data_IF_746867809581
#
_entry.id   IF_746867809581
#
_cell.length_a   1.000
_cell.length_b   1.000
_cell.length_c   1.000
_cell.angle_alpha   90.00
_cell.angle_beta   90.00
_cell.angle_gamma   90.00
#
_symmetry.space_group_name_H-M   'P 1'
#
loop_
_entity.id
_entity.type
_entity.pdbx_description
1 polymer ?
#
# COMPACT_ATOMS: atom_id res chain seq x y z
N UNK A 1 16.05 -1.26 22.04
CA UNK A 1 16.64 -0.44 22.73
C UNK A 1 17.98 0.59 21.75
N UNK A 2 17.61 1.56 22.95
CA UNK A 2 19.05 2.90 22.07
C UNK A 2 19.88 2.86 22.37
N UNK A 3 21.13 3.50 21.62
CA UNK A 3 22.74 3.22 21.56
C UNK A 3 23.23 3.02 23.19
N UNK A 4 22.19 3.75 23.67
CA UNK A 4 22.87 4.10 25.35
C UNK A 4 22.12 2.87 25.93
N UNK A 5 22.06 1.67 25.79
CA UNK A 5 20.62 0.45 26.24
C UNK A 5 19.52 0.80 27.30
N UNK A 6 19.03 2.13 26.93
CA UNK A 6 17.39 2.64 27.23
C UNK A 6 16.78 1.93 26.99
N UNK A 7 15.65 1.44 27.23
CA UNK A 7 14.44 1.06 26.82
C UNK A 7 13.63 2.49 25.63
N UNK A 8 13.22 1.56 24.37
CA UNK A 8 13.00 2.85 23.22
C UNK A 8 11.26 3.31 24.32
N UNK A 9 11.23 4.04 24.00
CA UNK A 9 9.97 4.78 24.05
C UNK A 9 9.25 4.76 23.11
N UNK A 10 8.09 5.79 22.79
CA UNK A 10 7.32 6.36 22.03
C UNK A 10 7.95 7.27 21.49
N UNK A 11 8.82 8.26 21.72
CA UNK A 11 9.32 9.43 21.11
C UNK A 11 11.11 9.04 20.83
N UNK A 12 11.03 7.60 20.30
CA UNK A 12 12.06 7.21 20.12
C UNK A 12 12.10 6.78 18.15
N UNK A 13 10.55 7.14 17.99
CA UNK A 13 10.13 6.22 16.93
C UNK A 13 10.22 7.61 15.62
N UNK A 14 10.63 7.56 14.63
CA UNK A 14 10.71 8.52 13.33
C UNK A 14 9.35 7.66 12.69
N UNK A 15 8.26 8.68 12.40
CA UNK A 15 6.71 8.27 11.54
C UNK A 15 7.31 8.64 9.71
N UNK A 16 7.97 7.33 9.37
CA UNK A 16 7.66 7.44 8.04
C UNK A 16 6.95 7.38 7.34
N UNK A 17 6.21 8.34 6.72
CA UNK A 17 4.34 8.17 6.22
C UNK A 17 4.90 7.48 4.66
N UNK A 18 3.61 6.77 4.95
CA UNK A 18 3.20 5.88 3.71
C UNK A 18 1.73 6.54 2.93
N UNK A 19 2.28 6.67 1.67
CA UNK A 19 1.55 7.12 0.53
C UNK A 19 0.56 6.13 -0.09
N UNK A 20 -0.43 6.49 -0.08
CA UNK A 20 -1.41 5.21 -0.85
C UNK A 20 -1.96 5.79 -1.83
N UNK A 21 -1.87 5.82 -3.27
CA UNK A 21 -2.96 6.65 -4.06
C UNK A 21 -3.81 6.44 -4.72
N UNK A 22 -5.07 7.14 -5.26
CA UNK A 22 -6.56 6.50 -5.42
C UNK A 22 -5.94 4.79 -6.06
N UNK A 23 -7.25 4.19 -6.39
CA UNK A 23 -7.22 2.93 -6.82
C UNK A 23 -6.44 1.68 -6.41
N UNK A 24 -5.61 2.44 -5.48
CA UNK A 24 -4.97 1.21 -5.25
C UNK A 24 -5.33 0.16 -4.43
N UNK A 25 -4.81 -1.19 -4.55
CA UNK A 25 -4.96 -2.47 -4.07
C UNK A 25 -4.46 -3.12 -3.14
N UNK A 26 -4.57 -3.12 -1.71
CA UNK A 26 -3.31 -4.01 -0.86
C UNK A 26 -4.25 -5.46 -0.49
N UNK A 27 -3.12 -6.47 -1.57
CA UNK A 27 -3.69 -8.18 -1.12
C UNK A 27 -3.86 -8.68 0.35
N UNK A 28 -4.07 -8.95 0.89
CA UNK A 28 -4.05 -9.63 2.39
C UNK A 28 -2.80 -10.19 2.84
N UNK A 29 -2.20 -9.49 3.97
CA UNK A 29 -1.29 -9.88 4.41
C UNK A 29 -0.02 -9.55 3.79
N UNK A 30 -0.26 -8.56 2.90
CA UNK A 30 0.70 -7.50 2.43
C UNK A 30 1.86 -6.56 4.02
N UNK A 31 3.17 -6.64 3.61
CA UNK A 31 3.63 -5.46 4.69
C UNK A 31 4.31 -4.36 3.63
N UNK A 32 4.22 -2.91 3.97
CA UNK A 32 4.51 -2.42 3.10
C UNK A 32 5.38 -1.46 4.43
N UNK A 33 6.93 -1.22 4.14
CA UNK A 33 8.18 -0.58 4.83
C UNK A 33 7.12 0.92 4.72
N UNK A 34 7.76 1.50 5.80
CA UNK A 34 7.40 2.93 6.22
C UNK A 34 7.95 3.82 5.31
N UNK A 35 7.57 5.11 4.67
CA UNK A 35 8.12 6.17 3.52
C UNK A 35 7.76 5.52 2.04
N UNK A 36 7.19 4.65 1.98
CA UNK A 36 6.38 4.16 0.69
C UNK A 36 5.61 4.77 -0.01
N UNK A 37 5.90 5.03 -1.08
CA UNK A 37 4.35 5.34 -2.10
C UNK A 37 4.07 3.99 -3.26
N UNK A 38 2.59 3.82 -2.93
CA UNK A 38 1.60 3.31 -3.90
C UNK A 38 1.06 3.56 -4.82
N UNK A 39 1.42 4.22 -5.92
CA UNK A 39 0.80 4.75 -7.15
C UNK A 39 -0.32 4.42 -7.82
N UNK A 40 -0.66 5.25 -8.09
CA UNK A 40 -3.15 5.23 -8.42
C UNK A 40 -2.85 3.78 -9.39
N UNK A 41 -4.11 3.41 -8.66
CA UNK A 41 -4.66 2.05 -9.38
C UNK A 41 -3.17 0.36 -9.53
N UNK A 42 -1.77 1.08 -8.52
CA UNK A 42 -1.33 -0.25 -8.34
C UNK A 42 -2.00 -1.00 -7.68
N UNK A 43 -1.69 -2.74 -7.63
CA UNK A 43 -2.03 -3.98 -6.76
C UNK A 43 -0.79 -4.36 -5.99
N UNK A 44 -0.80 -4.79 -4.65
CA UNK A 44 -0.01 -5.00 -3.83
C UNK A 44 -0.42 -6.36 -3.81
N UNK A 45 0.07 -8.13 -4.47
CA UNK A 45 -0.01 -9.25 -4.20
C UNK A 45 -0.26 -9.97 -2.64
N UNK A 46 -1.03 -10.52 -2.50
CA UNK A 46 -0.87 -11.11 -1.04
C UNK A 46 0.02 -11.36 -0.53
N UNK A 47 0.60 -11.33 0.41
CA UNK A 47 1.81 -11.50 1.52
C UNK A 47 3.49 -10.96 0.71
N UNK A 48 3.01 -9.90 0.31
CA UNK A 48 3.88 -9.09 -0.65
C UNK A 48 4.92 -8.32 0.74
N UNK A 49 5.92 -8.01 0.70
CA UNK A 49 7.06 -7.19 0.87
C UNK A 49 7.74 -6.40 0.73
N UNK A 50 6.84 -4.71 0.72
CA UNK A 50 7.11 -4.04 -0.41
C UNK A 50 8.08 -2.91 0.53
N UNK A 51 9.63 -3.12 -0.20
CA UNK A 51 10.72 -2.17 0.35
C UNK A 51 11.00 -0.94 -0.59
N UNK A 52 10.32 -0.38 -1.30
CA UNK A 52 10.32 0.60 -2.76
C UNK A 52 9.29 0.85 -2.90
N UNK A 53 9.37 2.06 -3.31
CA UNK A 53 8.13 2.63 -4.29
C UNK A 53 7.27 1.57 -5.40
N UNK A 54 6.19 1.59 -5.64
CA UNK A 54 5.13 1.00 -6.47
C UNK A 54 4.84 1.87 -7.75
N UNK A 55 5.11 2.05 -8.22
CA UNK A 55 4.36 3.15 -9.98
C UNK A 55 3.04 2.57 -10.05
N UNK A 56 2.53 3.53 -10.83
CA UNK A 56 1.28 3.51 -10.85
C UNK A 56 1.20 2.27 -12.08
N UNK A 57 -0.32 1.85 -11.85
CA UNK A 57 -0.70 0.79 -12.60
C UNK A 57 0.14 -0.54 -12.53
N UNK A 58 1.25 -0.95 -11.60
CA UNK A 58 2.15 -1.72 -11.70
C UNK A 58 1.13 -3.07 -11.04
N UNK A 59 1.37 -4.25 -10.89
CA UNK A 59 1.24 -5.09 -10.12
C UNK A 59 2.24 -6.00 -9.54
N UNK A 60 2.66 -5.74 -8.40
CA UNK A 60 3.80 -6.50 -7.91
C UNK A 60 3.63 -7.78 -6.68
N UNK A 61 4.46 -8.43 -6.87
CA UNK A 61 4.41 -9.76 -5.75
C UNK A 61 5.75 -10.24 -4.97
N UNK A 62 5.86 -10.93 -3.77
CA UNK A 62 7.01 -11.21 -3.58
C UNK A 62 7.54 -10.91 -2.56
N UNK A 63 8.72 -11.15 -2.06
CA UNK A 63 9.82 -11.05 -0.57
C UNK A 63 10.96 -11.04 -1.05
N UNK A 64 11.59 -9.99 -1.29
CA UNK A 64 11.06 -8.74 -1.45
C UNK A 64 10.00 -8.51 -3.04
N UNK A 65 8.90 -7.70 -2.85
CA UNK A 65 8.09 -7.62 -3.86
C UNK A 65 8.67 -7.16 -5.22
N UNK A 66 8.46 -7.07 -5.76
CA UNK A 66 8.82 -7.31 -7.46
C UNK A 66 7.80 -6.96 -8.36
N UNK A 67 8.07 -6.18 -9.64
CA UNK A 67 6.92 -5.93 -10.63
C UNK A 67 6.63 -7.04 -11.41
N UNK A 68 5.36 -7.73 -11.07
CA UNK A 68 5.25 -8.09 -12.32
C UNK A 68 4.79 -8.21 -13.71
N UNK A 69 3.65 -7.35 -13.60
CA UNK A 69 3.21 -6.60 -14.95
C UNK A 69 3.07 -5.12 -14.66
N UNK A 70 2.66 -4.57 -15.61
CA UNK A 70 1.16 -3.54 -15.67
C UNK A 70 -0.31 -3.97 -15.53
N UNK A 71 -0.84 -3.06 -15.05
CA UNK A 71 -2.42 -3.72 -15.58
C UNK A 71 -2.96 -2.87 -16.73
N UNK A 72 -3.27 -3.67 -17.64
CA UNK A 72 -3.91 -3.21 -18.88
C UNK A 72 -4.82 -1.61 -18.51
N UNK A 73 -4.87 -0.71 -18.90
CA UNK A 73 -6.04 0.07 -18.84
C UNK A 73 -7.29 -0.19 -19.32
N UNK A 74 -8.04 -0.86 -18.33
CA UNK A 74 -9.06 -0.93 -18.15
C UNK A 74 -9.82 -0.05 -17.48
N UNK A 75 -10.53 1.06 -18.10
CA UNK A 75 -11.26 1.99 -16.82
C UNK A 75 -11.90 0.78 -16.05
N UNK A 76 -11.85 1.06 -14.68
CA UNK A 76 -12.18 0.78 -13.47
C UNK A 76 -13.43 1.93 -13.08
N UNK A 77 -14.80 1.12 -13.56
CA UNK A 77 -16.09 1.95 -13.82
C UNK A 77 -16.26 2.44 -12.68
N UNK A 78 -16.24 3.30 -11.68
CA UNK A 78 -16.97 3.55 -10.52
C UNK A 78 -18.28 2.61 -10.47
N UNK A 79 -18.49 2.34 -9.53
CA UNK A 79 -19.48 1.18 -8.69
C UNK A 79 -20.15 2.24 -8.31
N UNK A 80 -21.31 3.36 -9.01
CA UNK A 80 -22.50 3.83 -8.36
C UNK A 80 -22.70 3.54 -7.32
N UNK A 81 -22.40 4.29 -6.00
CA UNK A 81 -23.16 3.39 -4.59
C UNK A 81 -24.08 4.15 -4.46
N UNK A 82 -25.30 2.84 -5.44
CA UNK A 82 -26.37 3.08 -5.01
C UNK A 82 -27.87 2.37 -3.92
N UNK A 83 -26.87 2.79 -2.42
CA UNK A 83 -26.76 2.71 -1.22
C UNK A 83 -27.52 3.85 -0.09
N UNK A 84 -27.67 4.86 -0.90
CA UNK A 84 -27.89 6.07 0.08
C UNK A 84 -29.36 6.45 -0.17
N UNK A 85 -30.17 5.77 -0.63
CA UNK A 85 -31.14 6.01 -0.64
C UNK A 85 -32.42 5.49 0.28
N UNK A 86 -32.03 4.44 1.32
CA UNK A 86 -32.82 3.27 1.93
C UNK A 86 -33.53 4.10 3.22
N UNK A 87 -32.26 4.86 3.60
CA UNK A 87 -32.28 5.82 4.75
C UNK A 87 -32.84 7.04 5.01
N UNK A 88 -34.74 6.98 4.62
CA UNK A 88 -35.08 8.13 4.96
C UNK A 88 -36.53 8.28 6.04
#
# INVERSE_FOLDING_TARGET
>A
VNADDSMRGPDDWTLAPTMVESRAAIGTNATILGGVRIGEGALIGAGAVVVNDVPPGAIVAGVPARVLRYAATTRMQPVADDRLSEVG
#
